data_IF_712154911607
#
_entry.id   IF_712154911607
#
_cell.length_a   1.000
_cell.length_b   1.000
_cell.length_c   1.000
_cell.angle_alpha   90.00
_cell.angle_beta   90.00
_cell.angle_gamma   90.00
#
_symmetry.space_group_name_H-M   'P 1'
#
loop_
_entity.id
_entity.type
_entity.pdbx_description
1 polymer ?
#
# COMPACT_ATOMS: atom_id res chain seq x y z
N UNK A 1 20.18 5.13 15.75
CA UNK A 1 18.33 4.55 15.99
C UNK A 1 17.77 5.39 14.81
N UNK A 2 17.58 6.72 15.02
CA UNK A 2 16.93 7.36 13.55
C UNK A 2 16.81 6.51 12.23
N UNK A 3 18.38 6.87 11.83
CA UNK A 3 18.57 6.48 10.48
C UNK A 3 18.64 5.01 10.11
N UNK A 4 18.70 4.30 11.05
CA UNK A 4 17.93 2.82 11.22
C UNK A 4 16.62 2.35 10.31
N UNK A 5 15.93 3.38 11.47
CA UNK A 5 14.32 3.17 11.39
C UNK A 5 14.01 3.58 9.58
N UNK A 6 14.53 5.35 9.57
CA UNK A 6 14.44 5.45 8.00
C UNK A 6 15.06 4.45 6.94
N UNK A 7 15.75 3.82 6.93
CA UNK A 7 16.41 2.87 5.92
C UNK A 7 15.49 1.71 5.93
N UNK A 8 15.16 1.11 7.24
CA UNK A 8 14.28 0.11 7.09
C UNK A 8 12.64 0.50 6.32
N UNK A 9 12.07 1.68 6.84
CA UNK A 9 10.81 2.11 6.13
C UNK A 9 11.04 2.34 4.50
N UNK A 10 12.32 2.69 3.83
CA UNK A 10 12.74 3.26 2.65
C UNK A 10 12.97 1.62 2.04
N UNK A 11 13.37 0.82 2.53
CA UNK A 11 13.48 -0.67 1.63
C UNK A 11 11.80 -1.17 1.91
N UNK A 12 10.70 -0.94 2.92
CA UNK A 12 9.74 -1.36 3.20
C UNK A 12 8.87 -0.81 1.57
N UNK A 13 9.09 0.44 1.73
CA UNK A 13 8.50 1.13 0.00
C UNK A 13 8.50 0.52 -0.58
N UNK A 14 10.18 0.58 -1.00
CA UNK A 14 10.59 0.08 -2.71
C UNK A 14 10.31 -1.45 -2.84
N UNK A 15 9.91 -2.25 -1.72
CA UNK A 15 9.46 -3.80 -1.55
C UNK A 15 8.08 -3.74 -2.30
N UNK A 16 7.17 -2.68 -1.86
CA UNK A 16 6.13 -2.94 -2.28
C UNK A 16 5.96 -2.40 -3.81
N UNK A 17 6.29 -0.71 -3.74
CA UNK A 17 6.77 -0.74 -5.41
C UNK A 17 7.02 -1.82 -6.22
N UNK A 18 8.22 -1.69 -6.32
CA UNK A 18 9.11 -2.98 -7.15
C UNK A 18 7.99 -4.14 -7.47
N UNK A 19 7.38 -4.60 -6.48
CA UNK A 19 6.44 -5.64 -6.46
C UNK A 19 5.25 -5.22 -7.84
N UNK A 20 4.42 -4.28 -6.93
CA UNK A 20 3.75 -3.96 -8.39
C UNK A 20 4.03 -3.45 -9.33
N UNK A 21 5.06 -3.02 -9.57
CA UNK A 21 5.47 -2.81 -11.08
C UNK A 21 6.41 -4.35 -11.77
N UNK A 22 6.82 -5.12 -11.04
CA UNK A 22 6.85 -6.34 -11.47
C UNK A 22 5.60 -7.37 -11.76
N UNK A 23 4.75 -6.95 -11.20
CA UNK A 23 3.52 -7.56 -11.23
C UNK A 23 2.45 -6.59 -12.19
N UNK A 24 3.01 -5.56 -13.09
CA UNK A 24 1.85 -4.57 -13.85
C UNK A 24 0.66 -4.34 -13.07
N UNK A 25 0.63 -4.11 -11.75
CA UNK A 25 -0.40 -3.57 -11.24
C UNK A 25 -0.28 -1.80 -10.83
N UNK A 26 -1.05 -1.08 -11.97
CA UNK A 26 -1.09 -0.01 -11.75
C UNK A 26 -1.31 0.73 -10.56
N UNK A 27 -0.76 1.61 -10.22
CA UNK A 27 -0.52 2.65 -8.26
C UNK A 27 -0.01 3.87 -8.86
N UNK A 28 -0.03 4.77 -7.78
CA UNK A 28 -0.16 6.25 -7.56
C UNK A 28 0.86 6.41 -6.30
N UNK A 29 2.02 6.66 -6.20
CA UNK A 29 2.84 7.30 -5.09
C UNK A 29 2.60 8.25 -4.25
N UNK A 30 2.27 8.55 -3.16
CA UNK A 30 1.67 9.40 -2.54
C UNK A 30 3.45 10.12 -1.17
N UNK A 31 3.10 10.65 -1.54
CA UNK A 31 4.82 11.11 -0.64
C UNK A 31 4.02 12.47 0.55
N UNK A 32 4.18 11.43 1.88
CA UNK A 32 3.17 12.56 2.37
C UNK A 32 3.83 13.37 3.28
N UNK A 33 5.82 12.99 3.10
CA UNK A 33 6.71 14.25 3.58
C UNK A 33 6.24 15.76 3.04
N UNK A 34 5.45 16.15 2.18
CA UNK A 34 5.40 16.98 1.29
C UNK A 34 4.32 17.77 1.42
N UNK A 35 3.30 16.65 2.04
CA UNK A 35 1.65 17.59 2.74
C UNK A 35 1.52 16.98 4.00
N UNK A 36 1.21 17.78 4.88
CA UNK A 36 0.36 17.73 5.98
C UNK A 36 -1.06 17.06 5.86
N UNK A 37 -1.61 17.69 4.91
CA UNK A 37 -3.38 17.21 4.50
C UNK A 37 -2.80 15.59 4.33
N UNK A 38 -2.12 15.07 3.19
CA UNK A 38 -2.16 13.83 2.94
C UNK A 38 -1.98 12.79 4.30
N UNK A 39 -1.21 13.68 4.92
CA UNK A 39 -0.51 12.65 6.29
C UNK A 39 -1.60 12.28 7.07
N UNK A 40 -2.03 13.47 7.68
CA UNK A 40 -3.45 13.80 8.33
C UNK A 40 -4.94 12.93 7.26
N UNK A 41 -4.69 12.71 6.21
CA UNK A 41 -5.43 12.14 5.46
C UNK A 41 -5.08 10.29 5.68
N UNK A 42 -3.86 9.94 5.44
CA UNK A 42 -3.26 8.54 6.01
C UNK A 42 -4.05 8.62 7.13
N UNK A 43 -3.66 9.24 8.31
CA UNK A 43 -4.20 9.00 10.07
C UNK A 43 -5.23 8.50 10.19
N UNK A 44 -6.43 8.81 9.62
CA UNK A 44 -7.94 9.48 9.56
C UNK A 44 -8.39 8.13 8.93
N UNK A 45 -8.02 7.45 7.45
CA UNK A 45 -8.21 6.51 6.71
C UNK A 45 -7.81 5.07 7.10
N UNK A 46 -6.84 5.44 7.89
CA UNK A 46 -6.24 3.77 8.70
C UNK A 46 -7.65 3.18 9.94
N UNK A 47 -7.71 1.98 9.59
CA UNK A 47 -8.99 2.00 10.85
C UNK A 47 -8.05 1.57 12.17
N UNK A 48 -9.14 2.16 13.66
CA UNK A 48 -8.52 2.00 14.83
C UNK A 48 -7.83 1.16 15.09
N UNK A 49 -8.28 -0.19 14.83
CA UNK A 49 -7.29 -1.77 15.00
C UNK A 49 -6.68 -1.95 14.43
N UNK A 50 -6.14 -1.26 13.30
CA UNK A 50 -4.92 -1.59 12.58
C UNK A 50 -3.88 -0.34 12.50
N UNK A 51 -4.08 0.78 13.73
CA UNK A 51 -3.22 1.76 14.01
C UNK A 51 -2.29 0.92 15.02
N UNK A 52 -1.16 1.51 14.93
CA UNK A 52 -0.02 1.11 16.27
C UNK A 52 -0.19 1.32 17.33
N UNK A 53 -0.11 0.47 18.45
CA UNK A 53 -0.48 0.79 19.89
C UNK A 53 -0.13 1.56 20.72
N UNK A 54 1.17 2.33 20.10
CA UNK A 54 2.16 3.46 20.26
C UNK A 54 2.54 4.29 19.41
N UNK A 55 2.44 5.57 18.76
CA UNK A 55 2.97 6.79 18.00
C UNK A 55 2.03 6.73 16.67
N UNK A 56 2.11 6.99 15.73
CA UNK A 56 1.79 7.37 14.48
C UNK A 56 2.17 5.77 13.53
N UNK A 57 0.80 5.98 12.53
CA UNK A 57 1.27 5.05 11.59
C UNK A 57 2.62 5.44 10.30
N UNK A 58 3.19 4.21 10.43
CA UNK A 58 4.57 4.91 9.58
C UNK A 58 4.29 4.11 8.41
N UNK A 59 5.06 4.84 7.16
CA UNK A 59 4.64 4.57 5.48
C UNK A 59 5.76 2.83 5.52
N UNK A 60 5.37 2.10 4.62
CA UNK A 60 4.18 2.24 3.00
C UNK A 60 2.87 1.87 3.97
N UNK A 61 1.71 2.61 3.34
CA UNK A 61 0.61 2.51 3.83
C UNK A 61 -0.66 2.21 2.44
N UNK A 62 -1.43 0.59 2.15
CA UNK A 62 -1.45 0.67 0.94
C UNK A 62 -3.26 0.98 0.75
N UNK A 63 -3.72 1.40 -0.11
CA UNK A 63 -5.12 1.62 0.15
C UNK A 63 -5.36 1.22 -1.63
N UNK A 64 -6.60 1.17 -2.03
CA UNK A 64 -7.50 1.20 -2.91
C UNK A 64 -8.67 1.92 -3.03
N UNK A 65 -8.72 3.53 -3.84
CA UNK A 65 -9.12 4.21 -3.66
C UNK A 65 -9.58 4.83 -2.53
N UNK A 66 -10.39 4.77 -1.71
CA UNK A 66 -10.68 5.25 0.17
C UNK A 66 -10.66 3.81 1.13
N UNK A 67 -10.79 2.97 0.25
CA UNK A 67 -9.85 1.69 1.16
C UNK A 67 -9.10 1.48 1.47
N UNK A 68 -8.89 1.31 2.76
CA UNK A 68 -7.45 1.10 3.47
C UNK A 68 -7.33 -0.69 3.49
N UNK A 69 -6.33 -1.05 2.73
CA UNK A 69 -5.70 -2.42 1.87
C UNK A 69 -5.25 -3.05 3.40
N UNK A 70 -4.04 -2.33 3.33
CA UNK A 70 -3.16 -2.37 4.64
C UNK A 70 -1.73 -1.82 4.54
N UNK A 71 -0.77 -1.88 5.55
CA UNK A 71 0.31 -1.66 5.94
C UNK A 71 1.47 -2.78 5.29
N UNK A 72 2.79 -2.83 5.31
CA UNK A 72 3.68 -3.29 4.80
C UNK A 72 3.69 -4.85 5.56
N UNK A 73 3.78 -5.26 7.04
CA UNK A 73 3.60 -6.81 7.43
C UNK A 73 2.26 -7.22 6.90
N UNK A 74 1.30 -6.79 6.75
CA UNK A 74 0.12 -6.90 5.87
C UNK A 74 0.27 -7.61 4.77
N UNK A 75 1.08 -6.45 3.37
CA UNK A 75 1.21 -6.51 2.18
C UNK A 75 2.04 -7.79 2.21
N UNK A 76 3.18 -7.95 3.40
CA UNK A 76 4.18 -9.17 3.27
C UNK A 76 3.25 -10.51 3.08
N UNK A 77 2.46 -10.38 4.52
CA UNK A 77 1.57 -11.91 4.26
C UNK A 77 1.09 -12.16 3.30
N UNK A 78 0.32 -11.54 2.80
CA UNK A 78 -0.43 -11.36 1.30
C UNK A 78 0.35 -12.22 0.15
N UNK A 79 1.53 -11.71 -0.20
CA UNK A 79 2.95 -12.26 -0.63
C UNK A 79 3.21 -13.37 -0.25
N UNK A 80 3.37 -13.73 0.97
CA UNK A 80 4.23 -15.18 1.28
C UNK A 80 2.84 -16.08 1.10
N UNK A 81 1.63 -15.68 0.91
CA UNK A 81 0.26 -16.53 1.11
C UNK A 81 -0.24 -16.06 -0.96
N UNK A 82 -0.01 -15.56 -1.39
CA UNK A 82 0.31 -15.47 -3.01
C UNK A 82 -1.75 -14.97 -2.96
N UNK A 83 -1.62 -13.76 -2.31
CA UNK A 83 -3.10 -13.34 -2.64
C UNK A 83 -3.20 -12.23 -2.28
N UNK A 84 -2.57 -11.32 -2.83
CA UNK A 84 -2.12 -9.70 -3.22
C UNK A 84 -2.97 -9.01 -3.80
N UNK A 85 -3.10 -10.40 -4.94
CA UNK A 85 -4.77 -9.12 -5.38
C UNK A 85 -5.63 -8.97 -4.33
N UNK A 86 -6.20 -9.91 -3.93
CA UNK A 86 -7.41 -9.80 -2.98
C UNK A 86 -6.83 -8.80 -1.76
N UNK A 87 -5.75 -8.51 -1.44
CA UNK A 87 -5.52 -7.86 -0.50
C UNK A 87 -5.69 -6.92 -1.08
N UNK A 88 -4.91 -6.12 -2.06
CA UNK A 88 -5.35 -5.05 -3.22
C UNK A 88 -6.99 -4.85 -3.36
N UNK A 89 -7.25 -5.85 -3.33
CA UNK A 89 -9.22 -5.37 -3.43
C UNK A 89 -9.35 -5.48 -4.91
N UNK A 90 -8.25 -6.17 -5.91
CA UNK A 90 -8.33 -5.92 -7.10
C UNK A 90 -9.56 -7.47 -7.94
N UNK A 91 -10.16 -6.80 -8.83
CA UNK A 91 -10.72 -8.08 -9.12
C UNK A 91 -10.50 -7.87 -11.36
N UNK A 92 -10.52 -8.86 -11.50
CA UNK A 92 -10.39 -9.52 -12.76
C UNK A 92 -11.60 -8.70 -13.32
N UNK A 93 -10.74 -8.03 -14.67
CA UNK A 93 -11.90 -7.66 -15.46
C UNK A 93 -12.47 -8.24 -16.20
N UNK A 94 -12.84 -9.48 -16.60
CA UNK A 94 -12.88 -9.83 -18.31
C UNK A 94 -13.44 -9.31 -19.21
N UNK A 95 -12.42 -8.80 -19.17
CA UNK A 95 -12.12 -7.83 -21.01
C UNK A 95 -12.16 -8.81 -21.66
N UNK A 96 -13.17 -8.77 -23.10
CA UNK A 96 -13.23 -9.43 -24.46
C UNK A 96 -11.81 -9.57 -24.91
N UNK A 97 -11.03 -10.38 -25.21
CA UNK A 97 -9.51 -10.48 -25.91
C UNK A 97 -8.83 -9.58 -25.13
N UNK A 98 -7.56 -10.42 -24.44
CA UNK A 98 -6.38 -10.67 -24.72
C UNK A 98 -5.27 -9.85 -23.17
N UNK A 99 -6.15 -9.32 -22.45
CA UNK A 99 -5.55 -9.03 -21.40
C UNK A 99 -6.30 -9.00 -20.25
N UNK A 100 -6.04 -9.11 -19.11
CA UNK A 100 -6.62 -9.40 -17.82
C UNK A 100 -6.39 -8.32 -16.82
N UNK A 101 -7.03 -7.02 -17.45
CA UNK A 101 -6.97 -5.97 -16.63
C UNK A 101 -7.81 -5.38 -15.02
N UNK A 102 -6.72 -5.24 -14.25
CA UNK A 102 -7.25 -5.33 -12.54
C UNK A 102 -8.11 -4.01 -12.85
N UNK A 103 -9.30 -4.04 -11.85
CA UNK A 103 -9.97 -2.82 -10.97
C UNK A 103 -9.62 -2.10 -10.03
N UNK A 104 -9.27 -1.25 -9.71
CA UNK A 104 -8.91 -0.58 -8.74
C UNK A 104 -8.32 0.87 -8.62
N UNK A 105 -7.63 1.59 -7.97
CA UNK A 105 -7.15 2.91 -7.82
C UNK A 105 -5.71 2.33 -6.82
N UNK A 106 -5.15 1.68 -6.71
CA UNK A 106 -3.95 1.32 -5.65
C UNK A 106 -3.37 2.12 -5.33
N UNK A 107 -3.45 3.10 -4.42
CA UNK A 107 -2.26 4.05 -3.65
C UNK A 107 -1.31 3.63 -2.59
N UNK A 108 0.04 3.47 -2.82
CA UNK A 108 1.04 3.42 -1.83
C UNK A 108 1.47 4.98 -1.39
N UNK A 109 1.31 4.91 -0.14
CA UNK A 109 1.38 6.12 0.64
C UNK A 109 2.64 5.77 1.60
N UNK A 110 4.13 6.96 1.42
CA UNK A 110 5.22 6.58 1.24
C UNK A 110 5.79 7.90 2.02
#
# INVERSE_FOLDING_TARGET
KERFISLTIKKKQQDVVRFLEANKIEFEEVDITMSEEQRQWMYKNIPPEKKPAQGNPLPPQIFNGNQYCGDYDSFFESKESNTVLSFLGLKPRLASNVVLQLLGQVTVVQ
#
